data_IF_207974061799
#
_entry.id   IF_207974061799
#
_cell.length_a   1.000
_cell.length_b   1.000
_cell.length_c   1.000
_cell.angle_alpha   90.00
_cell.angle_beta   90.00
_cell.angle_gamma   90.00
#
_symmetry.space_group_name_H-M   'P 1'
#
loop_
_entity.id
_entity.type
_entity.pdbx_description
1 polymer ?
#
# COMPACT_ATOMS: atom_id res chain seq x y z
N UNK A 1 -18.73 8.56 -20.33
CA UNK A 1 -18.36 9.93 -19.98
C UNK A 1 -17.70 10.87 -20.96
N UNK A 2 -17.41 11.64 -21.36
CA UNK A 2 -16.78 12.42 -22.73
C UNK A 2 -15.53 12.99 -21.71
N UNK A 3 -14.15 12.85 -22.46
CA UNK A 3 -12.80 12.98 -21.69
C UNK A 3 -13.05 14.83 -21.61
N UNK A 4 -13.83 15.28 -22.09
CA UNK A 4 -14.14 16.93 -22.02
C UNK A 4 -14.77 17.47 -20.57
N UNK A 5 -15.44 16.61 -20.18
CA UNK A 5 -16.46 16.74 -18.59
C UNK A 5 -15.43 17.13 -17.32
N UNK A 6 -14.11 16.43 -18.06
CA UNK A 6 -13.26 16.47 -16.28
C UNK A 6 -12.65 18.02 -16.08
N UNK A 7 -12.56 18.41 -14.94
CA UNK A 7 -11.74 19.51 -14.08
C UNK A 7 -10.78 19.02 -14.62
N UNK A 8 -9.93 20.22 -14.74
CA UNK A 8 -8.30 20.48 -15.07
C UNK A 8 -7.30 19.95 -14.83
N UNK A 9 -7.53 19.75 -13.60
CA UNK A 9 -6.87 19.28 -12.34
C UNK A 9 -6.51 17.26 -12.75
N UNK A 10 -8.21 17.50 -12.79
CA UNK A 10 -8.29 15.55 -12.88
C UNK A 10 -7.57 15.46 -14.12
N UNK A 11 -7.72 15.95 -15.46
CA UNK A 11 -7.28 15.73 -16.59
C UNK A 11 -5.33 15.42 -16.81
N UNK A 12 -4.96 16.81 -16.09
CA UNK A 12 -3.55 16.83 -15.73
C UNK A 12 -3.06 15.40 -15.17
N UNK A 13 -4.25 15.11 -14.20
CA UNK A 13 -3.73 13.41 -13.30
C UNK A 13 -3.51 12.74 -14.19
N UNK A 14 -4.47 12.65 -14.99
CA UNK A 14 -4.67 11.20 -15.70
C UNK A 14 -3.37 11.28 -17.20
N UNK A 15 -2.99 12.39 -17.25
CA UNK A 15 -2.04 12.70 -18.37
C UNK A 15 -0.32 12.63 -17.65
N UNK A 16 -0.48 12.32 -16.45
CA UNK A 16 1.23 12.23 -15.77
C UNK A 16 1.34 10.82 -15.82
N UNK A 17 -0.18 10.05 -15.14
CA UNK A 17 0.28 8.66 -14.86
C UNK A 17 0.48 7.65 -15.61
N UNK A 18 0.42 8.10 -16.72
CA UNK A 18 1.02 7.03 -17.60
C UNK A 18 2.35 7.64 -18.17
N UNK A 19 2.84 8.44 -18.43
CA UNK A 19 3.86 9.00 -18.13
C UNK A 19 5.12 8.44 -17.00
N UNK A 20 4.74 8.67 -16.04
CA UNK A 20 5.59 8.17 -14.97
C UNK A 20 6.04 6.31 -14.93
N UNK A 21 4.64 5.87 -15.40
CA UNK A 21 4.34 4.21 -15.13
C UNK A 21 5.07 4.12 -15.91
N UNK A 22 5.39 4.98 -17.56
CA UNK A 22 6.12 4.45 -18.78
C UNK A 22 7.87 4.67 -18.39
N UNK A 23 8.15 5.90 -17.69
CA UNK A 23 9.00 6.34 -17.14
C UNK A 23 10.14 4.66 -15.93
N UNK A 24 8.96 4.82 -15.44
CA UNK A 24 9.04 3.62 -14.13
C UNK A 24 9.58 1.51 -15.06
N UNK A 25 8.38 1.76 -15.84
CA UNK A 25 9.00 0.36 -16.56
C UNK A 25 9.72 0.11 -17.34
N UNK A 26 10.66 1.23 -17.91
CA UNK A 26 11.88 1.49 -18.59
C UNK A 26 13.01 1.02 -17.69
N UNK A 27 13.22 1.41 -16.00
CA UNK A 27 13.78 1.10 -15.09
C UNK A 27 14.02 -0.34 -14.70
N UNK A 28 12.69 -1.06 -14.96
CA UNK A 28 12.53 -2.16 -14.68
C UNK A 28 12.60 -3.25 -15.80
N UNK A 29 13.11 -2.60 -17.11
CA UNK A 29 13.69 -3.26 -17.91
C UNK A 29 15.12 -4.28 -17.53
N UNK A 30 15.93 -3.52 -16.45
CA UNK A 30 17.26 -4.27 -16.01
C UNK A 30 16.94 -4.91 -14.80
N UNK A 31 17.46 -6.11 -15.19
CA UNK A 31 17.10 -7.55 -14.29
C UNK A 31 17.81 -7.46 -12.96
N UNK A 32 18.69 -6.30 -12.26
CA UNK A 32 18.47 -6.11 -10.98
C UNK A 32 17.52 -5.30 -10.11
N UNK A 33 17.40 -4.52 -11.35
CA UNK A 33 15.94 -3.52 -10.74
C UNK A 33 14.28 -4.13 -10.28
N UNK A 34 14.45 -5.16 -11.53
CA UNK A 34 13.24 -6.00 -11.78
C UNK A 34 13.02 -7.06 -10.90
N UNK A 35 14.27 -7.73 -10.02
CA UNK A 35 14.64 -8.63 -8.96
C UNK A 35 14.10 -7.98 -7.64
N UNK A 36 14.33 -7.52 -7.60
CA UNK A 36 15.14 -6.41 -6.31
C UNK A 36 13.33 -5.70 -5.72
N UNK A 37 12.81 -5.24 -6.86
CA UNK A 37 11.59 -4.60 -6.48
C UNK A 37 10.08 -5.98 -6.87
N UNK A 38 11.26 -7.30 -7.40
CA UNK A 38 10.21 -7.97 -7.49
C UNK A 38 10.43 -9.06 -6.05
N UNK A 39 11.06 -9.03 -5.23
CA UNK A 39 11.37 -9.77 -4.06
C UNK A 39 10.34 -8.23 -3.43
N UNK A 40 10.65 -7.09 -3.17
CA UNK A 40 9.79 -6.26 -2.29
C UNK A 40 8.75 -6.41 -2.60
N UNK A 41 8.03 -6.36 -3.44
CA UNK A 41 6.51 -6.79 -3.47
C UNK A 41 5.90 -7.58 -3.18
N UNK A 42 7.12 -9.40 -3.42
CA UNK A 42 6.49 -10.50 -2.56
C UNK A 42 6.17 -10.34 -1.26
N UNK A 43 7.30 -9.54 -0.80
CA UNK A 43 7.75 -9.68 0.48
C UNK A 43 5.96 -8.53 1.34
N UNK A 44 5.88 -7.29 0.42
CA UNK A 44 4.70 -6.64 0.63
C UNK A 44 3.33 -7.64 0.41
N UNK A 45 3.24 -8.67 -0.88
CA UNK A 45 1.96 -9.50 0.02
C UNK A 45 1.15 -9.91 1.12
N UNK A 46 1.90 -9.60 2.10
CA UNK A 46 2.05 -9.96 3.40
C UNK A 46 2.70 -11.32 4.13
N UNK A 47 3.86 -11.53 3.67
CA UNK A 47 4.39 -12.78 4.24
C UNK A 47 5.16 -11.95 5.59
N UNK A 48 6.06 -10.66 4.67
CA UNK A 48 6.69 -9.51 6.30
C UNK A 48 5.96 -9.61 6.89
N UNK A 49 4.59 -9.04 6.67
CA UNK A 49 3.83 -8.11 7.78
C UNK A 49 3.23 -8.86 8.50
N UNK A 50 2.55 -10.61 8.04
CA UNK A 50 2.18 -11.55 9.14
C UNK A 50 3.60 -12.21 10.10
N UNK A 51 4.90 -12.19 9.47
CA UNK A 51 6.14 -12.61 10.14
C UNK A 51 6.52 -11.74 11.25
N UNK A 52 6.09 -9.96 10.99
CA UNK A 52 5.94 -9.20 11.68
C UNK A 52 4.89 -9.37 13.23
N UNK A 53 4.19 -9.04 12.69
CA UNK A 53 3.31 -9.24 13.69
C UNK A 53 2.97 -10.55 14.67
N UNK A 54 3.75 -12.35 13.92
CA UNK A 54 4.40 -13.47 15.29
C UNK A 54 5.24 -12.74 16.14
N UNK A 55 6.31 -12.09 15.28
CA UNK A 55 7.31 -11.78 16.41
C UNK A 55 7.14 -10.89 17.64
N UNK A 56 6.34 -9.50 17.25
CA UNK A 56 5.78 -8.46 17.91
C UNK A 56 5.22 -9.43 18.85
N UNK A 57 4.25 -10.58 18.49
CA UNK A 57 3.31 -11.10 19.63
C UNK A 57 4.09 -11.98 20.36
N UNK A 58 5.15 -12.95 19.88
CA UNK A 58 5.68 -13.49 20.62
C UNK A 58 7.06 -12.95 21.34
N UNK A 59 7.82 -11.94 21.16
CA UNK A 59 8.61 -11.33 21.54
C UNK A 59 8.35 -9.97 22.47
N UNK A 60 7.38 -9.45 22.21
CA UNK A 60 6.88 -7.87 22.58
C UNK A 60 5.96 -7.99 23.90
N UNK A 61 6.19 -9.58 24.69
CA UNK A 61 4.74 -9.64 25.71
C UNK A 61 3.39 -8.80 25.42
N UNK A 62 2.80 -8.55 26.22
CA UNK A 62 1.51 -7.88 26.24
C UNK A 62 1.33 -6.77 24.96
N UNK A 63 1.86 -6.26 25.14
CA UNK A 63 2.13 -4.51 24.36
C UNK A 63 2.36 -5.46 22.95
N UNK A 64 3.17 -6.40 22.54
CA UNK A 64 3.13 -7.34 21.10
C UNK A 64 1.98 -7.76 21.03
N UNK A 65 1.48 -8.31 21.60
CA UNK A 65 0.35 -9.35 21.56
C UNK A 65 -1.20 -7.92 20.82
N UNK A 66 -1.26 -6.86 21.82
CA UNK A 66 -1.75 -6.03 21.39
C UNK A 66 -1.59 -5.41 19.98
N UNK A 67 -0.41 -4.87 19.78
CA UNK A 67 0.19 -4.60 18.48
C UNK A 67 -0.25 -5.46 17.50
N UNK A 68 -0.08 -6.92 17.25
CA UNK A 68 -0.38 -7.51 16.41
C UNK A 68 -1.70 -8.03 16.23
N UNK A 69 -3.03 -7.69 16.87
CA UNK A 69 -4.40 -7.83 16.95
C UNK A 69 -5.02 -6.25 16.54
N UNK A 70 -4.46 -5.21 16.72
CA UNK A 70 -4.74 -3.85 16.09
C UNK A 70 -4.08 -4.33 15.12
N UNK A 71 -3.06 -4.34 14.29
CA UNK A 71 -2.81 -4.71 13.14
C UNK A 71 -3.26 -5.64 12.25
N UNK A 72 -4.12 -6.78 12.71
CA UNK A 72 -4.71 -7.87 12.00
C UNK A 72 -6.05 -6.90 12.04
N UNK A 73 -6.88 -6.34 13.18
CA UNK A 73 -7.99 -5.54 12.86
C UNK A 73 -8.09 -4.46 11.50
N UNK A 74 -6.86 -3.84 11.96
CA UNK A 74 -6.86 -2.78 11.17
C UNK A 74 -6.56 -3.11 9.56
N UNK A 75 -5.72 -4.52 9.17
CA UNK A 75 -5.76 -4.93 7.92
C UNK A 75 -6.92 -5.57 7.40
N UNK A 76 -7.79 -5.96 8.52
CA UNK A 76 -9.78 -6.28 8.03
C UNK A 76 -10.07 -5.43 7.20
N UNK A 77 -9.82 -4.17 8.25
CA UNK A 77 -10.64 -2.60 7.81
C UNK A 77 -10.03 -2.53 6.32
N UNK A 78 -8.45 -2.16 6.18
CA UNK A 78 -8.14 -2.08 5.00
C UNK A 78 -8.85 -2.85 3.79
N UNK A 79 -9.13 -4.23 3.98
CA UNK A 79 -8.82 -5.04 3.14
C UNK A 79 -10.50 -5.03 2.39
N UNK A 80 -11.08 -5.02 3.66
CA UNK A 80 -12.90 -4.64 3.31
C UNK A 80 -13.02 -2.72 2.01
N UNK A 81 -12.34 -2.22 2.54
CA UNK A 81 -11.68 -0.61 2.14
C UNK A 81 -11.41 -0.67 0.98
N UNK A 82 -10.52 -1.05 0.75
CA UNK A 82 -10.16 -1.37 -0.98
C UNK A 82 -10.46 -2.05 -1.61
N UNK A 83 -11.23 -3.26 -1.30
CA UNK A 83 -12.30 -3.70 -2.46
C UNK A 83 -13.46 -3.27 -2.61
N UNK A 84 -14.07 -2.95 -1.94
CA UNK A 84 -15.21 -1.61 -2.11
C UNK A 84 -14.59 -0.80 -2.84
N UNK A 85 -13.52 0.26 -3.02
CA UNK A 85 -12.97 1.24 -3.72
C UNK A 85 -12.90 0.62 -5.14
N UNK A 86 -12.52 -0.82 -5.09
CA UNK A 86 -11.71 -1.03 -5.90
C UNK A 86 -13.21 -1.63 -7.10
N UNK A 87 -13.92 -1.91 -6.61
CA UNK A 87 -15.73 -2.54 -7.38
C UNK A 87 -16.17 -1.45 -7.62
N UNK A 88 -16.17 -0.22 -7.08
CA UNK A 88 -16.41 1.10 -7.68
C UNK A 88 -15.86 1.67 -8.80
N UNK A 89 -14.65 1.76 -8.67
CA UNK A 89 -13.99 2.56 -9.25
C UNK A 89 -13.34 2.00 -10.94
N UNK A 90 -12.89 0.53 -10.80
CA UNK A 90 -13.15 -0.10 -12.05
C UNK A 90 -11.97 0.17 -12.73
N UNK A 91 -10.76 0.93 -12.08
CA UNK A 91 -10.21 1.55 -12.55
C UNK A 91 -9.16 0.50 -13.28
N UNK A 92 -8.81 0.19 -14.82
CA UNK A 92 -7.95 -0.63 -15.77
C UNK A 92 -6.57 -0.47 -14.78
N UNK A 93 -5.11 -1.10 -15.06
CA UNK A 93 -4.01 -1.30 -14.35
C UNK A 93 -3.48 -0.82 -15.69
N UNK A 94 -1.88 -0.19 -15.30
CA UNK A 94 -1.17 0.72 -16.23
C UNK A 94 -1.27 -0.92 -17.48
N UNK A 95 -0.45 -2.01 -17.25
CA UNK A 95 -0.16 -2.69 -18.15
C UNK A 95 -1.62 -3.14 -18.80
N UNK A 96 -2.86 -3.41 -18.71
CA UNK A 96 -3.92 -3.42 -19.25
C UNK A 96 -4.21 -2.06 -20.47
N UNK A 97 -4.15 -1.10 -20.16
CA UNK A 97 -4.63 0.29 -20.52
C UNK A 97 -3.09 0.92 -21.53
N UNK A 98 -2.16 0.50 -21.55
CA UNK A 98 -0.99 0.81 -22.27
C UNK A 98 0.08 -0.49 -22.62
N UNK A 99 -0.01 -0.52 -23.92
CA UNK A 99 1.10 -1.71 -24.63
C UNK A 99 2.46 -1.47 -23.98
N UNK A 100 2.90 -0.28 -24.17
CA UNK A 100 4.01 0.16 -23.43
C UNK A 100 4.62 -0.44 -22.18
N UNK A 101 3.63 0.03 -21.39
CA UNK A 101 3.75 -0.88 -19.85
C UNK A 101 3.70 -2.46 -19.66
N UNK A 102 4.69 -2.77 -19.45
CA UNK A 102 4.48 -4.62 -18.84
C UNK A 102 4.25 -4.98 -17.84
N UNK A 103 3.42 -5.68 -16.90
CA UNK A 103 3.10 -6.16 -16.14
C UNK A 103 4.41 -6.78 -15.42
N UNK A 104 5.01 -6.87 -14.35
CA UNK A 104 5.98 -7.51 -14.25
C UNK A 104 6.20 -8.48 -12.65
N UNK A 105 5.10 -8.73 -12.00
CA UNK A 105 4.63 -9.30 -10.83
C UNK A 105 3.30 -9.86 -11.18
N UNK A 106 3.09 -10.61 -10.31
CA UNK A 106 1.80 -11.67 -10.37
C UNK A 106 0.57 -10.10 -9.78
N UNK A 107 -0.42 -10.66 -10.36
CA UNK A 107 -1.52 -9.57 -9.99
C UNK A 107 -2.55 -9.88 -9.62
N UNK A 108 -3.41 -9.58 -7.53
CA UNK A 108 -3.83 -10.25 -7.08
C UNK A 108 -5.25 -10.03 -7.31
N UNK A 109 -5.59 -9.24 -8.16
CA UNK A 109 -6.86 -8.67 -8.40
C UNK A 109 -7.38 -7.48 -9.69
N UNK A 110 -7.70 -7.22 -10.32
CA UNK A 110 -8.46 -7.20 -11.61
C UNK A 110 -8.13 -5.73 -11.63
N UNK A 111 -8.91 -4.51 -10.49
CA UNK A 111 -8.61 -3.25 -10.75
C UNK A 111 -7.24 -2.56 -10.15
N UNK A 112 -7.26 -0.98 -10.34
CA UNK A 112 -5.82 -0.76 -10.09
C UNK A 112 -5.86 0.26 -9.00
N UNK A 113 -7.05 0.90 -8.47
CA UNK A 113 -7.14 1.91 -7.31
C UNK A 113 -8.22 1.35 -6.14
N UNK A 114 -7.67 1.63 -5.27
CA UNK A 114 -6.52 2.41 -4.78
C UNK A 114 -5.30 0.93 -4.73
N UNK A 115 -3.82 1.58 -4.65
CA UNK A 115 -3.16 0.21 -3.80
C UNK A 115 -2.96 -0.42 -2.84
N UNK A 116 -3.78 -1.42 -3.10
CA UNK A 116 -4.15 -2.03 -1.48
C UNK A 116 -2.72 -2.38 -0.93
N UNK A 117 -1.31 -2.74 -1.40
CA UNK A 117 -0.18 -3.13 -0.76
C UNK A 117 0.30 -1.68 -0.29
N UNK A 118 0.41 -0.87 -0.73
CA UNK A 118 0.42 0.59 -0.35
C UNK A 118 -0.37 0.88 1.19
N UNK A 119 -1.69 0.73 1.28
CA UNK A 119 -2.35 1.39 2.24
C UNK A 119 -2.04 0.46 3.03
N UNK A 120 -2.13 -1.37 3.30
CA UNK A 120 -1.52 -1.58 4.16
C UNK A 120 0.05 -1.79 4.85
N UNK A 121 0.66 -1.43 3.67
CA UNK A 121 2.33 -1.29 4.36
C UNK A 121 2.15 -0.06 5.30
N UNK A 122 1.36 1.07 5.05
CA UNK A 122 1.13 2.75 5.63
C UNK A 122 0.76 2.47 6.90
N UNK A 123 -0.39 1.32 6.86
CA UNK A 123 -1.43 1.24 7.70
C UNK A 123 -0.81 0.73 9.35
N UNK A 124 -0.27 -0.69 8.30
CA UNK A 124 0.65 -1.42 9.33
C UNK A 124 1.79 -0.86 9.86
N UNK A 125 2.49 -0.25 9.38
CA UNK A 125 4.23 0.58 9.27
C UNK A 125 3.49 1.61 10.77
N UNK A 126 2.24 2.54 10.47
CA UNK A 126 1.89 3.50 11.74
C UNK A 126 1.43 2.89 12.81
N UNK A 127 0.71 1.84 12.75
CA UNK A 127 0.26 0.77 13.78
C UNK A 127 1.80 0.11 14.70
N UNK A 128 2.05 -0.47 14.25
CA UNK A 128 3.47 -1.09 14.71
C UNK A 128 4.46 -0.07 15.63
N UNK A 129 4.62 1.12 14.63
CA UNK A 129 5.84 2.42 15.47
C UNK A 129 5.04 2.68 16.48
N UNK A 130 3.66 3.34 16.67
CA UNK A 130 3.03 3.60 17.70
C UNK A 130 3.05 3.04 18.65
N UNK A 131 3.55 1.91 18.73
CA UNK A 131 3.58 0.76 19.68
C UNK A 131 4.90 0.57 19.94
N UNK A 132 5.89 0.35 19.07
CA UNK A 132 7.25 0.48 18.77
C UNK A 132 8.32 1.50 18.17
N UNK A 133 8.52 2.66 18.49
CA UNK A 133 9.24 3.54 17.86
C UNK A 133 10.15 3.33 17.15
N UNK A 134 11.11 2.46 17.83
CA UNK A 134 12.14 1.82 17.26
C UNK A 134 12.25 1.61 15.85
N UNK A 135 10.92 0.38 15.83
CA UNK A 135 10.58 0.53 14.47
C UNK A 135 10.78 0.90 13.08
N UNK A 136 10.68 2.49 13.32
CA UNK A 136 9.80 3.59 12.68
C UNK A 136 10.40 3.88 11.37
N UNK A 137 12.27 3.89 11.16
CA UNK A 137 12.87 3.76 9.97
C UNK A 137 12.74 2.50 9.04
N UNK A 138 13.23 1.09 9.75
CA UNK A 138 13.13 0.37 9.08
C UNK A 138 11.73 -0.18 8.14
N UNK A 139 10.63 0.06 8.81
CA UNK A 139 9.13 -0.20 8.45
C UNK A 139 8.77 0.79 7.36
N UNK A 140 9.40 2.05 8.09
CA UNK A 140 9.50 3.52 6.58
C UNK A 140 9.74 3.51 5.66
N UNK A 141 11.41 3.20 5.34
CA UNK A 141 11.99 2.27 4.21
C UNK A 141 11.37 1.43 3.57
N UNK A 142 10.87 -0.34 4.86
CA UNK A 142 10.21 -0.86 3.54
C UNK A 142 8.86 -0.46 3.12
N UNK A 143 8.39 0.46 3.32
CA UNK A 143 6.81 1.12 3.16
C UNK A 143 6.96 1.58 1.76
N UNK A 144 7.67 2.87 1.84
CA UNK A 144 8.45 3.52 0.33
C UNK A 144 8.80 2.23 -0.50
N UNK A 145 9.83 1.59 -0.35
CA UNK A 145 10.21 0.23 -1.09
C UNK A 145 8.41 -0.61 -1.44
N UNK A 146 7.88 -0.96 -0.89
CA UNK A 146 6.98 -1.31 -1.54
C UNK A 146 5.94 -0.67 -2.23
N UNK A 147 6.08 1.07 -1.88
CA UNK A 147 4.85 1.67 -2.43
C UNK A 147 5.45 2.19 -4.33
N UNK A 148 6.78 1.71 -4.37
CA UNK A 148 7.80 2.20 -5.27
C UNK A 148 7.69 1.03 -6.17
N UNK A 149 7.59 -0.12 -5.86
CA UNK A 149 7.34 -1.46 -6.31
C UNK A 149 6.08 -1.37 -7.05
N UNK A 150 5.34 -1.18 -6.67
CA UNK A 150 4.21 -1.15 -7.35
C UNK A 150 3.78 -0.36 -9.10
N UNK A 151 4.84 1.02 -9.10
CA UNK A 151 4.60 1.42 -9.99
C UNK A 151 5.87 1.15 -11.09
N UNK A 152 6.96 0.48 -10.60
CA UNK A 152 8.24 0.01 -11.26
C UNK A 152 7.92 -0.94 -11.81
N UNK A 153 6.83 -1.70 -11.23
CA UNK A 153 6.26 -3.17 -11.53
C UNK A 153 5.31 -2.97 -12.91
N UNK A 154 4.90 -2.02 -13.16
CA UNK A 154 3.46 -1.44 -13.71
C UNK A 154 2.41 -2.02 -13.69
N UNK A 155 1.85 -2.49 -12.03
CA UNK A 155 0.93 -2.67 -11.62
C UNK A 155 -0.25 -1.64 -11.15
N UNK A 156 0.56 -0.54 -10.66
CA UNK A 156 -0.56 1.03 -10.08
C UNK A 156 -0.08 1.70 -11.06
N UNK A 157 -0.56 3.08 -10.89
CA UNK A 157 -0.43 4.33 -11.36
C UNK A 157 0.07 5.20 -10.02
N UNK A 158 0.86 5.95 -10.15
CA UNK A 158 1.49 6.77 -8.89
C UNK A 158 0.37 7.35 -8.35
N UNK A 159 -1.08 7.49 -9.07
CA UNK A 159 -2.16 8.10 -8.12
C UNK A 159 -2.71 7.34 -7.27
N UNK A 160 -2.87 5.91 -7.86
CA UNK A 160 -3.15 4.53 -6.72
C UNK A 160 -2.41 4.60 -5.87
N UNK A 161 -0.93 4.78 -6.03
CA UNK A 161 -0.07 4.70 -5.00
C UNK A 161 -0.46 5.18 -3.26
N UNK A 162 -0.79 7.09 -4.14
CA UNK A 162 -0.87 8.28 -3.49
C UNK A 162 -1.92 7.58 -2.98
N UNK A 163 -3.20 7.64 -3.19
CA UNK A 163 -3.83 7.36 -2.57
C UNK A 163 -4.27 6.22 -1.78
N UNK A 164 -3.49 5.17 -2.04
CA UNK A 164 -2.84 3.93 -0.76
C UNK A 164 -2.24 4.80 0.53
N UNK A 165 -1.48 5.76 0.14
CA UNK A 165 -0.62 6.14 0.67
C UNK A 165 -1.84 7.53 1.88
N UNK A 166 -2.75 8.02 1.47
CA UNK A 166 -3.67 8.94 1.99
C UNK A 166 -4.40 7.85 2.83
N UNK A 167 -5.04 7.12 2.41
CA UNK A 167 -6.20 5.97 3.08
C UNK A 167 -5.38 5.32 4.11
N UNK A 168 -4.34 4.75 3.87
CA UNK A 168 -3.60 4.29 4.74
C UNK A 168 -3.24 4.77 6.29
N UNK A 169 -3.04 6.07 5.85
CA UNK A 169 -2.47 7.17 6.47
C UNK A 169 -3.47 7.44 7.83
N UNK A 170 -5.11 7.96 7.29
CA UNK A 170 -5.88 8.01 7.81
C UNK A 170 -6.37 6.97 8.83
N UNK A 171 -6.56 5.77 8.13
CA UNK A 171 -6.71 4.47 8.81
C UNK A 171 -5.48 3.64 9.89
N UNK A 172 -4.40 4.12 9.79
CA UNK A 172 -3.72 4.06 10.47
C UNK A 172 -3.85 4.52 11.66
N UNK A 173 -3.96 5.93 11.68
CA UNK A 173 -4.14 7.37 12.74
C UNK A 173 -5.25 7.09 13.19
N UNK A 174 -6.27 6.72 12.76
CA UNK A 174 -7.77 6.17 13.17
C UNK A 174 -7.60 4.94 14.05
N UNK A 175 -7.07 3.80 14.07
CA UNK A 175 -6.93 2.79 14.42
C UNK A 175 -5.90 3.24 15.68
N UNK A 176 -4.93 3.99 15.61
CA UNK A 176 -3.80 4.09 16.89
C UNK A 176 -4.77 5.01 17.76
N UNK A 177 -5.48 5.82 17.18
CA UNK A 177 -6.26 6.98 17.97
C UNK A 177 -7.62 6.15 18.71
N UNK A 178 -8.34 5.05 18.07
CA UNK A 178 -9.20 4.39 18.58
C UNK A 178 -8.67 3.59 20.26
N UNK A 179 -7.57 2.86 19.73
CA UNK A 179 -6.83 1.96 20.58
C UNK A 179 -6.77 3.10 21.97
N UNK A 180 -6.14 4.04 21.58
CA UNK A 180 -5.08 5.13 23.09
C UNK A 180 -6.78 5.52 23.81
N UNK A 181 -7.77 6.10 22.95
CA UNK A 181 -9.65 6.27 24.03
C UNK A 181 -9.90 5.10 24.38
N UNK A 182 -9.31 4.06 24.41
CA UNK A 182 -9.94 2.97 24.61
C UNK A 182 -9.06 2.53 25.81
N UNK A 183 -7.96 2.24 25.94
CA UNK A 183 -7.62 2.52 26.94
C UNK A 183 -7.22 3.28 28.12
N UNK A 184 -7.72 4.56 27.74
CA UNK A 184 -7.77 5.47 28.98
C UNK A 184 -9.01 5.88 29.28
N UNK A 185 -9.87 5.39 28.65
CA UNK A 185 -11.32 4.59 29.40
C UNK A 185 -11.43 3.62 30.32
N UNK A 186 -10.68 2.25 30.51
CA UNK A 186 -10.38 1.70 31.18
C UNK A 186 -9.68 1.51 32.50
N UNK A 187 -8.32 2.50 32.18
CA UNK A 187 -7.70 2.88 33.15
C UNK A 187 -8.00 3.81 34.46
#
# INVERSE_FOLDING_TARGET
MTPSALPLRWRLLRAFDPRLCRMASRWARRRGIHRFFGIISRLGDGGFWYGLMIVLAVFGGTRGIVAALQMLGTGLVAWLLYRTLKLHTRRPRPFQAHPDVTARAAVLDEYSFPSGHTLHAVSFTIVAVAWFPFLALPLTVFTVLVAMSRVVLGLHYPTDVLAGVLIGTALGAVSVWSCSVFFLAIA
#
